data_IF_542151890075
#
_entry.id   IF_542151890075
#
_cell.length_a   1.000
_cell.length_b   1.000
_cell.length_c   1.000
_cell.angle_alpha   90.00
_cell.angle_beta   90.00
_cell.angle_gamma   90.00
#
_symmetry.space_group_name_H-M   'P 1'
#
loop_
_entity.id
_entity.type
_entity.pdbx_description
1 polymer ?
#
# COMPACT_ATOMS: atom_id res chain seq x y z
N UNK A 1 -15.77 -6.62 2.12
CA UNK A 1 -14.91 -5.18 1.60
C UNK A 1 -14.58 -5.02 0.24
N UNK A 2 -13.40 -6.22 -0.52
CA UNK A 2 -12.90 -5.98 -1.34
C UNK A 2 -13.84 -5.81 -3.13
N UNK A 3 -14.96 -6.58 -2.77
CA UNK A 3 -15.84 -6.57 -3.86
C UNK A 3 -16.79 -5.47 -4.44
N UNK A 4 -16.85 -4.45 -3.13
CA UNK A 4 -17.21 -2.82 -3.20
C UNK A 4 -16.03 -2.23 -3.90
N UNK A 5 -14.98 -1.78 -4.24
CA UNK A 5 -13.92 -1.68 -4.93
C UNK A 5 -13.99 -2.42 -6.44
N UNK A 6 -13.95 -3.37 -6.12
CA UNK A 6 -14.28 -4.27 -7.41
C UNK A 6 -15.61 -3.99 -8.85
N UNK A 7 -16.54 -3.62 -8.02
CA UNK A 7 -17.70 -3.24 -8.08
C UNK A 7 -17.88 -2.09 -8.74
N UNK A 8 -17.19 -0.50 -7.85
CA UNK A 8 -17.41 0.75 -7.85
C UNK A 8 -16.17 1.03 -9.07
N UNK A 9 -15.36 0.50 -9.35
CA UNK A 9 -14.53 0.56 -10.63
C UNK A 9 -14.74 -0.50 -11.65
N UNK A 10 -15.56 -1.31 -11.79
CA UNK A 10 -16.34 -1.91 -12.81
C UNK A 10 -17.64 -0.75 -13.25
N UNK A 11 -18.21 -0.31 -12.40
CA UNK A 11 -19.41 0.73 -12.43
C UNK A 11 -18.97 2.09 -13.56
N UNK A 12 -17.43 2.18 -12.99
CA UNK A 12 -16.95 3.61 -13.95
C UNK A 12 -16.55 3.46 -15.32
N UNK A 13 -15.92 1.82 -15.30
CA UNK A 13 -16.15 0.94 -16.11
C UNK A 13 -17.04 1.02 -17.53
N UNK A 14 -18.11 1.02 -16.66
CA UNK A 14 -19.65 0.72 -17.51
C UNK A 14 -19.91 2.06 -18.06
N UNK A 15 -19.90 3.13 -17.01
CA UNK A 15 -20.42 4.46 -17.18
C UNK A 15 -19.26 4.85 -18.81
N UNK A 16 -18.22 4.99 -18.20
CA UNK A 16 -16.99 5.29 -19.67
C UNK A 16 -17.55 4.63 -20.70
N UNK A 17 -17.73 3.19 -20.79
CA UNK A 17 -18.08 2.44 -22.26
C UNK A 17 -19.41 2.97 -22.47
N UNK A 18 -20.76 3.70 -21.76
CA UNK A 18 -22.32 4.25 -22.17
C UNK A 18 -21.51 5.30 -22.67
N UNK A 19 -20.94 6.16 -22.19
CA UNK A 19 -20.55 7.50 -22.91
C UNK A 19 -19.40 7.72 -24.38
N UNK A 20 -19.23 6.59 -24.35
CA UNK A 20 -18.76 6.17 -25.99
C UNK A 20 -20.03 6.48 -27.17
N UNK A 21 -21.68 5.92 -26.77
CA UNK A 21 -22.61 6.35 -27.35
C UNK A 21 -22.93 7.65 -27.27
N UNK A 22 -21.90 8.64 -26.83
CA UNK A 22 -22.72 9.83 -26.62
C UNK A 22 -21.62 10.84 -27.79
N UNK A 23 -20.59 10.73 -27.39
CA UNK A 23 -19.51 11.20 -27.69
C UNK A 23 -19.18 11.16 -29.47
N UNK A 24 -19.06 12.24 -29.96
CA UNK A 24 -18.87 12.31 -31.36
C UNK A 24 -17.56 12.05 -31.74
N UNK A 25 -16.67 12.33 -31.41
CA UNK A 25 -15.13 12.56 -32.03
C UNK A 25 -14.86 10.70 -31.65
N UNK A 26 -13.79 10.60 -32.81
CA UNK A 26 -13.61 9.11 -32.88
C UNK A 26 -12.17 9.23 -31.67
N UNK A 27 -11.38 10.40 -31.24
CA UNK A 27 -10.26 9.86 -30.62
C UNK A 27 -10.96 10.49 -29.16
N UNK A 28 -12.14 10.78 -28.74
CA UNK A 28 -12.59 10.70 -27.48
C UNK A 28 -13.19 9.48 -27.28
N UNK A 29 -13.61 8.51 -27.77
CA UNK A 29 -14.25 7.44 -27.89
C UNK A 29 -12.94 6.37 -27.44
N UNK A 30 -11.87 6.71 -28.58
CA UNK A 30 -10.72 5.74 -28.14
C UNK A 30 -10.40 6.39 -26.57
N UNK A 31 -10.25 7.02 -26.31
CA UNK A 31 -9.95 7.41 -24.89
C UNK A 31 -10.43 6.79 -23.78
N UNK A 32 -11.69 7.33 -23.90
CA UNK A 32 -12.98 6.42 -23.28
C UNK A 32 -12.69 5.24 -23.21
N UNK A 33 -13.01 4.62 -24.27
CA UNK A 33 -12.50 2.81 -23.72
C UNK A 33 -11.33 2.66 -23.08
N UNK A 34 -10.19 2.98 -23.91
CA UNK A 34 -8.68 2.73 -23.01
C UNK A 34 -8.93 3.27 -21.48
N UNK A 35 -9.38 4.18 -20.74
CA UNK A 35 -9.74 4.35 -19.93
C UNK A 35 -11.06 3.40 -18.99
N UNK A 36 -11.02 3.34 -19.61
CA UNK A 36 -12.46 2.14 -19.14
C UNK A 36 -12.14 0.70 -18.86
N UNK A 37 -11.24 0.23 -19.90
CA UNK A 37 -10.49 -1.16 -19.54
C UNK A 37 -9.28 -0.94 -18.67
N UNK A 38 -9.14 0.14 -18.33
CA UNK A 38 -8.06 0.17 -16.79
C UNK A 38 -8.83 0.15 -15.82
N UNK A 39 -9.69 0.33 -16.03
CA UNK A 39 -10.75 0.60 -14.51
C UNK A 39 -11.51 -0.76 -14.19
N UNK A 40 -11.80 -1.85 -15.61
CA UNK A 40 -12.17 -2.98 -15.55
C UNK A 40 -11.48 -3.81 -14.86
N UNK A 41 -10.05 -3.59 -15.57
CA UNK A 41 -8.76 -4.31 -15.47
C UNK A 41 -8.89 -4.65 -13.50
N UNK A 42 -8.58 -3.32 -12.87
CA UNK A 42 -8.44 -2.95 -11.63
C UNK A 42 -9.81 -3.31 -10.99
N UNK A 43 -10.79 -3.57 -11.37
CA UNK A 43 -12.29 -3.67 -10.95
C UNK A 43 -11.87 -5.44 -10.67
N UNK A 44 -11.30 -6.01 -11.52
CA UNK A 44 -11.69 -7.76 -11.62
C UNK A 44 -10.19 -7.86 -10.46
N UNK A 45 -9.31 -6.87 -10.52
CA UNK A 45 -8.45 -7.29 -9.76
C UNK A 45 -7.89 -7.51 -8.29
N UNK A 46 -9.51 -6.60 -7.75
CA UNK A 46 -9.77 -6.17 -6.78
C UNK A 46 -10.87 -7.83 -6.63
N UNK A 47 -11.47 -8.02 -7.06
CA UNK A 47 -12.77 -9.12 -7.58
C UNK A 47 -12.41 -9.91 -7.04
N UNK A 48 -10.76 -10.73 -7.82
CA UNK A 48 -10.16 -11.67 -7.42
C UNK A 48 -8.44 -11.96 -6.71
N UNK A 49 -8.52 -10.97 -5.69
CA UNK A 49 -7.65 -10.28 -4.78
C UNK A 49 -6.51 -10.41 -5.65
N UNK A 50 -5.83 -9.97 -6.92
CA UNK A 50 -4.67 -9.76 -7.08
C UNK A 50 -3.98 -8.55 -7.70
N UNK A 51 -2.99 -8.58 -6.92
CA UNK A 51 -1.65 -7.72 -6.81
C UNK A 51 -1.17 -7.07 -8.22
N UNK A 52 -0.75 -8.34 -8.37
CA UNK A 52 0.07 -8.72 -9.75
C UNK A 52 -0.63 -7.93 -10.65
N UNK A 53 -1.76 -7.54 -10.76
CA UNK A 53 -2.41 -6.45 -12.01
C UNK A 53 -1.51 -5.50 -11.93
N UNK A 54 -1.21 -4.50 -10.91
CA UNK A 54 -0.03 -3.81 -10.96
C UNK A 54 1.35 -3.99 -11.65
N UNK A 55 1.55 -5.53 -12.01
CA UNK A 55 2.90 -5.66 -12.37
C UNK A 55 3.67 -5.29 -11.75
N UNK A 56 3.81 -4.69 -10.51
CA UNK A 56 5.02 -4.55 -9.49
C UNK A 56 6.52 -5.80 -9.09
N UNK A 57 7.05 -5.55 -9.85
CA UNK A 57 8.02 -6.22 -9.42
C UNK A 57 8.76 -6.44 -7.73
N UNK A 58 9.74 -7.07 -7.53
CA UNK A 58 10.05 -7.71 -6.43
C UNK A 58 11.24 -6.43 -5.73
N UNK A 59 11.87 -6.00 -6.93
CA UNK A 59 12.82 -4.52 -6.90
C UNK A 59 12.15 -3.33 -6.74
N UNK A 60 10.59 -3.57 -6.59
CA UNK A 60 10.04 -2.72 -6.23
C UNK A 60 9.27 -1.36 -7.67
N UNK A 61 9.67 -1.84 -8.94
CA UNK A 61 9.74 -1.34 -9.85
C UNK A 61 8.41 -1.87 -11.05
N UNK A 62 7.63 -1.11 -11.38
CA UNK A 62 6.00 -1.34 -12.23
C UNK A 62 7.10 -1.60 -13.42
N UNK A 63 6.68 -2.27 -13.94
CA UNK A 63 6.68 -2.53 -15.64
C UNK A 63 6.31 -1.94 -16.66
N UNK A 64 7.24 -1.51 -17.96
CA UNK A 64 6.21 -0.40 -18.67
C UNK A 64 5.37 -0.74 -19.25
N UNK A 65 5.11 -2.11 -18.94
CA UNK A 65 3.44 -2.58 -19.98
C UNK A 65 2.44 -2.06 -19.30
N UNK A 66 2.18 -2.42 -17.60
CA UNK A 66 1.48 -1.82 -16.62
C UNK A 66 1.32 0.10 -16.89
N UNK A 67 2.61 0.35 -17.17
CA UNK A 67 2.84 2.07 -17.03
C UNK A 67 1.96 2.39 -18.14
N UNK A 68 2.32 1.80 -19.28
CA UNK A 68 1.50 2.32 -20.79
C UNK A 68 0.01 1.62 -20.49
N UNK A 69 -0.42 0.25 -19.69
CA UNK A 69 -1.83 0.07 -20.24
C UNK A 69 -2.81 0.57 -19.00
N UNK A 70 -2.07 1.52 -18.16
CA UNK A 70 -3.12 1.72 -16.79
C UNK A 70 -2.55 2.96 -16.54
N UNK A 71 -1.63 3.58 -17.60
CA UNK A 71 -1.62 4.83 -17.06
C UNK A 71 -2.62 5.91 -16.60
N UNK A 72 -3.97 5.84 -16.88
CA UNK A 72 -4.67 6.64 -16.16
C UNK A 72 -4.92 5.92 -14.70
N UNK A 73 -4.66 5.07 -14.51
CA UNK A 73 -4.99 4.83 -13.05
C UNK A 73 -3.63 5.09 -12.35
N UNK A 74 -2.44 4.86 -12.89
CA UNK A 74 -0.95 5.42 -12.27
C UNK A 74 -1.30 6.79 -12.51
N UNK A 75 -1.78 7.73 -12.98
CA UNK A 75 -1.98 9.17 -12.83
C UNK A 75 -2.87 9.80 -11.88
N UNK A 76 -4.44 9.00 -11.87
CA UNK A 76 -4.95 8.97 -10.77
C UNK A 76 -4.55 8.46 -9.27
N UNK A 77 -3.70 7.83 -8.70
CA UNK A 77 -3.07 6.98 -8.07
C UNK A 77 -2.28 8.00 -7.23
N UNK A 78 -1.41 8.66 -8.33
CA UNK A 78 -0.10 9.85 -8.04
C UNK A 78 -0.57 11.02 -7.40
N UNK A 79 -1.81 11.37 -8.08
CA UNK A 79 -2.97 12.73 -8.20
C UNK A 79 -3.49 12.49 -6.99
N UNK A 80 -4.26 11.00 -6.30
CA UNK A 80 -4.78 11.08 -4.83
C UNK A 80 -3.28 10.77 -4.06
N UNK A 81 -2.59 10.41 -3.57
CA UNK A 81 -1.42 10.83 -2.92
C UNK A 81 -0.52 11.85 -2.50
N UNK A 82 -0.63 12.55 -3.91
CA UNK A 82 0.11 14.11 -3.78
C UNK A 82 -1.45 15.04 -2.87
N UNK A 83 -2.61 15.05 -3.36
CA UNK A 83 -3.72 15.59 -3.00
C UNK A 83 -3.65 15.36 -1.19
N UNK A 84 -3.96 13.81 -0.67
CA UNK A 84 -3.69 13.33 0.79
C UNK A 84 -2.53 14.01 1.26
N UNK A 85 -1.20 14.24 0.32
CA UNK A 85 -0.07 14.96 1.47
C UNK A 85 -0.44 16.36 2.06
N UNK A 86 -1.03 16.72 0.80
CA UNK A 86 -1.06 17.96 0.99
C UNK A 86 -2.35 18.31 1.98
N UNK A 87 -3.57 17.75 2.00
CA UNK A 87 -4.66 17.56 2.61
C UNK A 87 -4.10 17.44 4.40
N UNK A 88 -3.48 16.43 4.34
CA UNK A 88 -3.51 15.39 5.94
C UNK A 88 -1.54 16.48 6.25
N UNK A 89 -1.81 17.15 7.48
CA UNK A 89 -0.93 17.82 8.18
C UNK A 89 -0.07 16.71 8.55
N UNK A 90 -0.64 15.30 8.93
CA UNK A 90 0.16 14.23 9.59
C UNK A 90 1.99 14.12 8.33
N UNK A 91 2.96 13.77 9.73
CA UNK A 91 4.10 13.83 9.78
C UNK A 91 4.53 12.32 9.01
N UNK A 92 5.15 12.61 7.54
CA UNK A 92 5.82 11.20 6.34
C UNK A 92 5.50 9.96 7.39
N UNK A 93 6.00 10.11 8.14
CA UNK A 93 7.06 9.07 9.24
C UNK A 93 6.54 9.13 10.56
N UNK A 94 6.78 8.08 11.35
CA UNK A 94 6.58 8.36 12.73
C UNK A 94 7.44 6.85 13.61
N UNK A 95 8.34 6.79 14.51
CA UNK A 95 9.00 5.66 14.74
C UNK A 95 7.84 5.33 15.93
N UNK A 96 7.78 3.94 15.85
CA UNK A 96 6.35 3.24 16.55
C UNK A 96 7.41 3.08 18.11
N UNK A 97 8.61 2.07 17.71
CA UNK A 97 9.45 1.56 18.41
C UNK A 97 10.47 1.88 18.26
N UNK A 98 11.76 1.68 19.10
CA UNK A 98 13.06 2.22 18.56
C UNK A 98 13.77 1.55 17.22
N UNK A 99 14.10 2.08 16.34
CA UNK A 99 14.78 1.81 15.04
C UNK A 99 13.12 1.34 13.91
N UNK A 100 11.85 1.34 14.86
CA UNK A 100 11.12 1.07 13.72
C UNK A 100 10.10 2.28 12.92
N UNK A 101 10.16 2.16 11.71
CA UNK A 101 9.56 3.60 11.62
C UNK A 101 8.11 3.04 10.84
N UNK A 102 6.98 3.80 11.15
CA UNK A 102 6.03 3.88 9.98
C UNK A 102 5.53 4.63 9.50
N UNK A 103 5.08 4.54 7.90
CA UNK A 103 5.06 5.57 7.59
C UNK A 103 4.07 5.86 6.32
N UNK A 104 3.65 6.79 5.79
CA UNK A 104 3.24 6.99 4.33
C UNK A 104 4.77 6.92 3.27
N UNK A 105 4.33 6.27 2.20
CA UNK A 105 4.97 6.25 0.96
C UNK A 105 6.03 8.02 0.69
N UNK A 106 7.29 7.97 0.87
CA UNK A 106 7.79 8.98 0.77
C UNK A 106 8.38 9.27 -0.42
N UNK A 107 8.25 11.31 -0.70
CA UNK A 107 8.64 11.12 -2.21
C UNK A 107 9.91 11.40 -2.12
N UNK A 108 10.68 11.96 -3.25
CA UNK A 108 11.55 11.78 -3.76
C UNK A 108 13.10 12.95 -2.62
N UNK A 109 13.14 13.98 -2.44
CA UNK A 109 13.50 14.24 -0.90
C UNK A 109 13.58 13.77 -0.10
N UNK A 110 12.39 13.40 0.48
CA UNK A 110 12.42 12.69 1.82
C UNK A 110 13.13 11.21 1.85
N UNK A 111 12.65 10.61 0.79
CA UNK A 111 13.05 8.98 0.65
C UNK A 111 15.10 9.26 0.60
N UNK A 112 15.69 10.13 0.24
CA UNK A 112 17.22 10.64 -0.11
C UNK A 112 17.41 11.18 1.25
N UNK A 113 16.89 11.79 1.69
CA UNK A 113 17.04 12.31 3.37
C UNK A 113 17.08 11.28 4.53
N UNK A 114 16.24 10.22 4.34
CA UNK A 114 15.43 9.13 4.94
C UNK A 114 16.73 8.07 5.18
N UNK A 115 17.57 8.17 3.77
CA UNK A 115 18.13 6.80 3.78
C UNK A 115 19.61 7.63 3.78
N UNK A 116 19.77 8.83 4.36
CA UNK A 116 21.09 9.29 3.79
C UNK A 116 21.95 8.86 5.15
N UNK A 117 22.96 8.26 5.51
CA UNK A 117 23.87 8.33 6.82
C UNK A 117 23.46 6.95 7.34
N UNK A 118 22.81 6.12 7.25
CA UNK A 118 22.66 5.25 8.50
C UNK A 118 21.40 3.95 7.49
N UNK A 119 21.97 2.66 7.91
CA UNK A 119 21.53 1.33 7.03
C UNK A 119 20.19 1.32 8.01
N UNK A 120 19.49 1.09 6.85
CA UNK A 120 18.41 0.99 6.44
C UNK A 120 17.70 -0.39 6.13
N UNK A 121 16.40 -0.99 6.46
CA UNK A 121 15.80 -2.03 5.77
C UNK A 121 14.23 -1.28 5.75
N UNK A 122 14.35 -1.57 4.51
CA UNK A 122 12.32 -0.85 3.56
C UNK A 122 11.64 -2.24 3.28
N UNK A 123 10.46 -2.23 4.03
CA UNK A 123 9.37 -2.98 3.53
C UNK A 123 8.26 -2.09 3.22
N UNK A 124 7.95 -2.59 1.71
CA UNK A 124 6.69 -1.39 1.12
C UNK A 124 6.13 -2.68 0.38
N UNK A 125 4.70 -2.06 1.39
CA UNK A 125 3.66 -2.82 0.92
C UNK A 125 2.91 -2.65 0.09
N UNK A 126 2.97 -0.95 -0.91
CA UNK A 126 2.15 -1.07 -1.98
C UNK A 126 2.58 -1.99 -3.33
N UNK A 127 1.13 -2.04 -4.02
CA UNK A 127 1.32 -2.87 -5.16
C UNK A 127 0.80 -1.84 -6.34
N UNK A 128 0.42 -0.39 -6.14
CA UNK A 128 0.49 0.65 -7.04
C UNK A 128 1.05 1.06 -7.68
N UNK A 129 2.15 1.48 -6.96
CA UNK A 129 3.26 2.69 -6.87
C UNK A 129 4.81 1.79 -7.05
N UNK A 130 5.69 2.26 -7.94
CA UNK A 130 7.34 2.11 -7.90
C UNK A 130 7.61 2.88 -6.53
N UNK A 131 8.36 1.98 -6.51
CA UNK A 131 9.31 2.28 -4.95
C UNK A 131 10.38 3.61 -5.86
N UNK A 132 11.03 4.46 -4.59
CA UNK A 132 12.27 5.41 -4.91
C UNK A 132 13.47 4.66 -4.49
N UNK A 133 14.22 5.37 -6.08
CA UNK A 133 15.74 4.30 -5.54
C UNK A 133 16.05 4.30 -4.79
N UNK A 134 16.48 5.43 -4.34
CA UNK A 134 17.16 5.62 -2.47
C UNK A 134 16.52 4.40 -1.54
N UNK A 135 15.24 4.28 -1.61
CA UNK A 135 15.22 2.66 -0.81
C UNK A 135 14.96 1.53 -1.21
N UNK A 136 15.20 1.41 -2.52
CA UNK A 136 15.31 0.06 -3.26
C UNK A 136 16.39 -0.21 -3.57
N UNK A 137 17.87 0.74 -2.74
CA UNK A 137 18.90 0.60 -3.12
C UNK A 137 19.56 0.05 -1.39
N UNK A 138 18.72 -0.08 -0.56
CA UNK A 138 19.14 -0.82 0.86
C UNK A 138 18.40 -1.89 1.17
N UNK A 139 18.01 -2.36 2.32
CA UNK A 139 17.71 -3.68 2.38
C UNK A 139 16.06 -3.79 1.98
N UNK A 140 15.95 -3.97 1.30
CA UNK A 140 14.59 -3.80 0.55
C UNK A 140 14.20 -4.66 0.26
N UNK A 141 12.13 -5.21 0.99
CA UNK A 141 11.36 -5.86 0.64
C UNK A 141 10.04 -5.45 -0.09
N UNK A 142 9.36 -6.23 -1.09
CA UNK A 142 8.28 -5.54 -1.21
C UNK A 142 7.44 -7.12 -1.00
N UNK A 143 6.53 -6.20 -0.33
CA UNK A 143 5.30 -6.99 -0.39
C UNK A 143 4.02 -6.75 -0.95
N UNK A 144 3.52 -6.94 -2.00
CA UNK A 144 2.71 -6.31 -2.67
C UNK A 144 1.58 -6.53 -2.37
N UNK A 145 0.40 -5.43 -1.85
CA UNK A 145 -1.27 -5.97 -0.99
C UNK A 145 -1.94 -4.17 -2.13
N UNK A 146 -3.25 -4.57 -2.43
CA UNK A 146 -3.92 -3.81 -3.35
C UNK A 146 -4.64 -3.20 -1.71
N UNK A 147 -5.00 -2.10 -2.22
CA UNK A 147 -5.12 -0.82 -1.16
C UNK A 147 -6.36 -1.20 -0.57
N UNK A 148 -6.38 -0.93 1.02
CA UNK A 148 -7.56 -0.93 1.53
C UNK A 148 -8.03 -2.96 1.57
N UNK A 149 -7.10 -3.55 1.54
CA UNK A 149 -7.13 -5.09 1.70
C UNK A 149 -6.18 -5.42 2.68
N UNK A 150 -6.54 -6.64 3.13
CA UNK A 150 -5.74 -7.26 4.56
C UNK A 150 -4.65 -8.18 3.91
N UNK A 151 -3.67 -8.18 4.51
CA UNK A 151 -1.99 -8.72 3.84
C UNK A 151 -2.99 -10.45 4.39
N UNK A 152 -2.38 -11.45 3.73
CA UNK A 152 -2.69 -12.42 3.88
C UNK A 152 -1.65 -12.89 5.22
N UNK A 153 -1.97 -14.31 5.54
CA UNK A 153 -1.48 -14.60 6.89
C UNK A 153 0.12 -15.42 6.74
N UNK A 154 0.96 -15.89 5.61
CA UNK A 154 1.74 -15.47 4.83
C UNK A 154 2.76 -14.45 4.87
N UNK A 155 1.89 -13.37 4.27
CA UNK A 155 2.15 -12.01 3.95
C UNK A 155 2.78 -11.35 5.39
N UNK A 156 2.08 -11.67 6.28
CA UNK A 156 2.17 -11.05 7.43
C UNK A 156 3.52 -11.50 8.43
N UNK A 157 3.64 -13.03 8.24
CA UNK A 157 4.48 -14.13 8.71
C UNK A 157 5.67 -13.38 8.37
N UNK A 158 6.26 -13.08 6.59
CA UNK A 158 7.04 -12.82 6.41
C UNK A 158 7.63 -11.56 6.54
N UNK A 159 6.48 -10.49 6.45
CA UNK A 159 6.97 -8.82 6.85
C UNK A 159 7.25 -9.03 8.29
N UNK A 160 6.68 -9.80 9.45
CA UNK A 160 7.40 -9.79 10.62
C UNK A 160 8.23 -10.58 10.86
N UNK A 161 9.04 -11.49 9.97
CA UNK A 161 10.32 -11.75 10.07
C UNK A 161 11.35 -11.33 9.38
N UNK A 162 10.73 -10.24 8.06
CA UNK A 162 11.73 -9.30 7.89
C UNK A 162 11.98 -8.12 8.99
N UNK A 163 10.99 -7.42 9.17
CA UNK A 163 11.03 -6.84 10.39
C UNK A 163 12.22 -7.21 11.56
N UNK A 164 11.91 -8.25 11.95
CA UNK A 164 12.45 -9.00 13.35
C UNK A 164 13.88 -9.35 12.87
N UNK A 165 14.57 -9.46 11.57
CA UNK A 165 15.94 -9.84 10.89
C UNK A 165 16.65 -8.46 11.35
N UNK A 166 15.85 -7.50 11.03
CA UNK A 166 17.00 -6.30 10.71
C UNK A 166 16.86 -4.81 12.40
N UNK A 167 16.01 -5.15 12.87
CA UNK A 167 15.87 -3.90 13.63
C UNK A 167 16.60 -3.53 15.10
N UNK A 168 17.36 -4.50 14.84
CA UNK A 168 18.55 -4.95 16.34
C UNK A 168 19.52 -3.94 15.51
N UNK A 169 19.96 -3.87 13.94
CA UNK A 169 21.46 -3.12 13.25
C UNK A 169 20.70 -2.34 12.55
N UNK A 170 19.47 -1.87 12.16
CA UNK A 170 19.22 -1.17 10.82
C UNK A 170 17.32 -0.39 11.37
N UNK A 171 17.60 0.79 11.08
CA UNK A 171 16.32 1.47 11.08
C UNK A 171 15.54 0.73 9.73
N UNK A 172 14.14 0.43 10.59
CA UNK A 172 12.76 -0.45 9.70
C UNK A 172 11.98 0.32 9.29
N UNK A 173 11.96 0.72 8.02
CA UNK A 173 10.86 1.18 7.82
C UNK A 173 9.61 0.75 7.18
N UNK A 174 8.30 0.50 7.33
CA UNK A 174 7.27 0.04 6.79
C UNK A 174 6.48 0.74 6.21
N UNK A 175 5.86 0.98 5.17
CA UNK A 175 5.00 1.97 4.87
C UNK A 175 3.96 1.19 3.66
N UNK A 176 3.23 1.87 3.29
CA UNK A 176 2.11 1.52 1.78
C UNK A 176 1.74 2.96 1.68
N UNK A 177 0.67 3.23 0.86
CA UNK A 177 0.33 4.61 0.22
C UNK A 177 0.71 5.94 1.57
N UNK A 178 -0.16 5.62 2.39
CA UNK A 178 -0.54 7.01 3.34
C UNK A 178 -0.09 6.18 4.99
N UNK A 179 0.05 4.96 4.83
CA UNK A 179 1.03 4.39 5.92
C UNK A 179 -0.20 4.37 7.01
N UNK A 180 -1.27 4.08 6.96
CA UNK A 180 -2.98 4.28 8.06
C UNK A 180 -3.48 2.69 7.91
N UNK A 181 -3.50 1.81 6.87
CA UNK A 181 -4.09 0.50 6.79
C UNK A 181 -3.20 -0.31 6.79
N UNK A 182 -2.43 -0.60 5.47
CA UNK A 182 -1.90 -2.16 5.45
C UNK A 182 -0.24 -2.34 6.42
N UNK A 183 0.29 -0.55 6.04
CA UNK A 183 1.58 -0.53 6.85
C UNK A 183 1.52 -0.94 8.92
N UNK A 184 -0.20 -0.26 8.78
CA UNK A 184 -0.16 -0.56 10.43
C UNK A 184 -0.27 -1.45 10.79
N UNK A 185 -1.45 -2.68 9.65
CA UNK A 185 -1.49 -3.95 10.33
C UNK A 185 -0.37 -4.62 10.33
N UNK A 186 0.84 -4.61 9.58
CA UNK A 186 1.86 -5.34 9.50
C UNK A 186 2.59 -5.03 10.75
N UNK A 187 2.94 -3.83 11.09
CA UNK A 187 3.24 -2.91 12.42
C UNK A 187 2.72 -3.61 14.08
N UNK A 188 1.34 -3.62 13.19
CA UNK A 188 0.95 -3.92 14.74
C UNK A 188 0.93 -5.64 14.88
N UNK A 189 1.28 -6.19 14.01
CA UNK A 189 1.55 -7.83 13.75
C UNK A 189 2.98 -8.07 14.48
N UNK A 190 3.51 -7.31 14.26
CA UNK A 190 5.22 -7.06 14.86
C UNK A 190 4.72 -7.01 16.46
N UNK A 191 4.58 -6.21 16.84
CA UNK A 191 4.19 -5.49 18.04
C UNK A 191 3.48 -6.89 18.86
N UNK A 192 2.61 -7.25 18.11
CA UNK A 192 1.53 -8.43 18.88
C UNK A 192 2.81 -9.83 18.95
N UNK A 193 3.88 -9.84 17.83
CA UNK A 193 4.36 -11.41 18.03
C UNK A 193 5.39 -10.83 19.25
N UNK A 194 5.64 -9.84 19.50
CA UNK A 194 6.63 -9.23 20.41
C UNK A 194 6.09 -9.58 22.10
N UNK A 195 4.50 -9.28 21.96
CA UNK A 195 4.30 -9.28 23.09
C UNK A 195 2.79 -10.04 23.34
N UNK A 196 3.03 -11.44 23.23
CA UNK A 196 1.56 -12.54 22.84
C UNK A 196 0.65 -12.46 23.84
N UNK A 197 0.60 -11.53 24.74
CA UNK A 197 -0.43 -11.60 25.69
C UNK A 197 -1.44 -10.03 25.78
N UNK A 198 -0.83 -9.52 24.82
CA UNK A 198 -1.42 -8.12 24.50
C UNK A 198 -2.73 -8.12 22.97
N UNK A 199 -3.51 -7.38 23.86
CA UNK A 199 -4.66 -7.29 23.25
C UNK A 199 -4.60 -6.80 21.80
N UNK A 200 -4.89 -7.35 20.88
CA UNK A 200 -4.95 -6.20 19.60
C UNK A 200 -5.46 -5.09 19.33
N UNK A 201 -6.75 -4.68 20.57
CA UNK A 201 -7.04 -2.77 20.03
C UNK A 201 -6.10 -2.37 21.13
N UNK A 202 -5.64 -2.79 21.69
CA UNK A 202 -4.60 -2.10 22.54
C UNK A 202 -3.09 -1.69 21.81
N UNK A 203 -2.35 -2.75 21.32
CA UNK A 203 -1.68 -2.40 20.17
C UNK A 203 -2.33 -1.23 19.30
N UNK A 204 -3.21 -1.40 18.94
CA UNK A 204 -4.05 -0.94 17.37
C UNK A 204 -3.72 1.12 18.21
N UNK A 205 -4.40 1.37 19.39
CA UNK A 205 -4.40 2.54 20.28
C UNK A 205 -2.94 3.10 20.94
N UNK A 206 -2.12 2.35 20.86
CA UNK A 206 -0.64 2.54 20.93
C UNK A 206 0.18 3.03 19.92
N UNK A 207 -0.41 2.52 18.46
CA UNK A 207 -0.05 2.95 17.32
C UNK A 207 -0.54 3.87 17.17
N UNK A 208 -2.07 4.17 17.30
CA UNK A 208 -3.02 5.55 16.54
C UNK A 208 -2.51 6.58 17.92
N UNK A 209 -1.91 6.37 18.98
CA UNK A 209 -1.16 7.79 19.70
C UNK A 209 -0.15 8.56 19.04
N UNK A 210 0.40 7.64 18.49
CA UNK A 210 2.13 7.88 17.93
C UNK A 210 1.18 8.65 16.22
N UNK A 211 0.89 8.13 15.71
CA UNK A 211 0.62 8.07 14.40
C UNK A 211 -0.98 8.21 14.12
N UNK A 212 -1.99 9.28 14.76
CA UNK A 212 -3.19 9.85 14.45
C UNK A 212 -4.06 8.91 13.63
N UNK A 213 -3.42 8.97 12.52
CA UNK A 213 -4.42 8.69 11.15
C UNK A 213 -4.86 7.15 10.75
N UNK A 214 -3.93 6.29 11.84
CA UNK A 214 -4.31 5.02 11.66
C UNK A 214 -5.68 4.78 11.56
N UNK A 215 -6.41 3.81 10.59
CA UNK A 215 -7.27 3.25 10.42
C UNK A 215 -7.53 1.84 9.71
N UNK A 216 -7.34 1.08 10.89
CA UNK A 216 -7.48 -0.77 10.10
C UNK A 216 -9.26 -0.87 10.04
N UNK A 217 -9.34 -1.29 8.86
CA UNK A 217 -10.92 -1.98 7.87
C UNK A 217 -10.95 -3.44 8.60
N UNK A 218 -12.45 -3.56 8.69
CA UNK A 218 -12.57 -5.09 9.05
C UNK A 218 -11.76 -6.00 8.94
N UNK A 219 -11.18 -6.25 7.68
CA UNK A 219 -10.62 -7.08 7.13
C UNK A 219 -9.15 -7.12 7.64
N UNK A 220 -8.53 -6.29 7.56
CA UNK A 220 -7.45 -5.70 7.91
C UNK A 220 -7.23 -6.47 10.09
N UNK A 221 -8.27 -6.13 10.38
CA UNK A 221 -8.60 -6.54 12.00
C UNK A 221 -8.87 -7.86 12.15
N UNK A 222 -9.63 -8.44 11.32
CA UNK A 222 -9.88 -9.74 10.89
C UNK A 222 -8.48 -10.68 10.45
N UNK A 223 -7.51 -10.18 10.01
CA UNK A 223 -6.32 -10.67 9.78
C UNK A 223 -5.24 -10.81 11.13
N UNK A 224 -5.52 -9.51 11.66
CA UNK A 224 -4.89 -9.32 12.31
C UNK A 224 -5.05 -10.60 13.83
N UNK A 225 -6.16 -10.56 13.99
CA UNK A 225 -7.02 -11.45 15.19
C UNK A 225 -6.62 -13.10 14.76
N UNK A 226 -6.79 -13.12 13.59
CA UNK A 226 -6.67 -14.68 13.08
C UNK A 226 -4.60 -14.77 13.19
N UNK A 227 -3.83 -14.07 12.84
CA UNK A 227 -2.42 -13.95 13.28
C UNK A 227 -1.99 -14.71 14.55
N UNK A 228 -2.58 -13.90 15.63
CA UNK A 228 -3.02 -13.65 16.91
C UNK A 228 -3.10 -15.18 17.27
N UNK A 229 -4.42 -16.20 16.52
CA UNK A 229 -4.56 -17.28 16.67
C UNK A 229 -3.37 -18.67 16.42
N UNK A 230 -3.07 -17.96 15.05
CA UNK A 230 -2.29 -18.79 14.30
C UNK A 230 -0.67 -19.05 15.24
N UNK A 231 -0.50 -18.28 16.42
CA UNK A 231 1.21 -18.12 17.13
C UNK A 231 1.67 -19.10 17.78
#
# INVERSE_FOLDING_TARGET
MNLKYGVIFSLVAALLLGGCFIVESLSARALNIYVAISFLGCGLAYAVKAPRFWQKRENGTISLTSLLLFAPLHALNWLSLLLAIRLQKERPLHEIEPNLWLGRRLIHGEAAGFSQNSEVAVLDLTAEFAENSNLRNTHYLCIPILDHTAPRQEQLKLAVEFIQSHILNRRVFVHCALGHGRSATVVAAWLLAQNKTQPVDIVIKQIKAIRPGIGLNSDQLAALNKFVENR
#
